data_IF_341339826292
#
_entry.id   IF_341339826292
#
_cell.length_a   1.000
_cell.length_b   1.000
_cell.length_c   1.000
_cell.angle_alpha   90.00
_cell.angle_beta   90.00
_cell.angle_gamma   90.00
#
_symmetry.space_group_name_H-M   'P 1'
#
loop_
_entity.id
_entity.type
_entity.pdbx_description
1 polymer ?
#
# COMPACT_ATOMS: atom_id res chain seq x y z
N UNK A 1 -2.11 16.18 -1.81
CA UNK A 1 -1.95 14.62 -1.96
C UNK A 1 -1.15 14.23 -3.19
N UNK A 2 -0.24 13.93 -3.53
CA UNK A 2 -0.08 13.07 -4.61
C UNK A 2 0.08 12.31 -4.84
N UNK A 3 0.42 11.42 -6.14
CA UNK A 3 0.50 9.95 -6.33
C UNK A 3 1.62 9.50 -7.40
N UNK A 4 2.08 8.55 -6.99
CA UNK A 4 2.94 8.08 -7.87
C UNK A 4 2.86 6.37 -8.22
N UNK A 5 3.23 6.62 -9.38
CA UNK A 5 2.89 4.61 -10.40
C UNK A 5 4.45 4.45 -10.28
N UNK A 6 4.31 3.13 -10.05
CA UNK A 6 5.48 2.31 -9.86
C UNK A 6 5.36 0.98 -10.38
N UNK A 7 5.44 0.31 -11.26
CA UNK A 7 5.41 -1.13 -11.60
C UNK A 7 6.27 -2.48 -10.46
N UNK A 8 5.21 -2.95 -10.03
CA UNK A 8 5.97 -4.18 -9.57
C UNK A 8 6.78 -5.40 -10.25
N UNK A 9 7.55 -6.06 -9.64
CA UNK A 9 8.52 -6.64 -10.27
C UNK A 9 8.01 -8.20 -11.17
N UNK A 10 6.84 -8.54 -11.29
CA UNK A 10 5.86 -8.97 -11.80
C UNK A 10 5.01 -8.40 -12.84
N UNK A 11 5.28 -6.85 -13.01
CA UNK A 11 4.93 -6.33 -13.90
C UNK A 11 3.55 -5.73 -13.91
N UNK A 12 2.94 -5.75 -12.92
CA UNK A 12 1.64 -5.12 -12.36
C UNK A 12 1.40 -3.49 -12.21
N UNK A 13 1.01 -3.25 -12.54
CA UNK A 13 0.67 -1.58 -12.24
C UNK A 13 0.56 -1.12 -11.11
N UNK A 14 0.82 0.06 -10.22
CA UNK A 14 0.43 0.26 -8.79
C UNK A 14 0.75 1.63 -8.28
N UNK A 15 -0.40 2.50 -7.93
CA UNK A 15 -0.61 3.79 -7.25
C UNK A 15 -0.06 4.02 -5.65
N UNK A 16 0.71 4.21 -5.22
CA UNK A 16 1.12 4.75 -4.00
C UNK A 16 0.19 6.29 -3.66
N UNK A 17 -0.34 6.14 -2.56
CA UNK A 17 -0.71 7.55 -2.24
C UNK A 17 -0.38 8.12 -0.44
N UNK A 18 -0.37 9.53 -0.91
CA UNK A 18 0.36 9.45 0.59
C UNK A 18 -1.17 9.89 1.25
N UNK A 19 -1.64 8.89 2.30
CA UNK A 19 -2.48 9.80 2.74
C UNK A 19 -2.59 10.22 3.90
N UNK A 20 -1.37 10.07 4.99
CA UNK A 20 -1.32 10.17 6.02
C UNK A 20 0.49 10.12 5.87
N UNK A 21 1.35 10.87 7.02
CA UNK A 21 2.70 10.61 7.21
C UNK A 21 2.99 9.33 7.55
N UNK A 22 1.72 8.70 8.16
CA UNK A 22 1.94 7.54 9.00
C UNK A 22 0.88 6.35 8.41
N UNK A 23 0.19 6.41 7.05
CA UNK A 23 -0.84 5.72 6.63
C UNK A 23 -0.45 6.04 4.52
N UNK A 24 0.10 4.75 4.20
CA UNK A 24 0.21 4.87 2.31
C UNK A 24 -1.13 3.92 1.63
N UNK A 25 -1.18 4.45 1.03
CA UNK A 25 -2.70 3.48 0.14
C UNK A 25 -1.98 3.05 -1.31
N UNK A 26 -2.17 1.50 -1.32
CA UNK A 26 -1.46 0.95 -2.77
C UNK A 26 -2.53 0.31 -3.42
N UNK A 27 -3.05 1.38 -4.85
CA UNK A 27 -3.99 1.08 -5.07
C UNK A 27 -3.42 0.28 -6.53
N UNK A 28 -4.23 -1.37 -7.13
CA UNK A 28 -3.84 -1.51 -8.43
C UNK A 28 -4.18 -0.65 -9.74
N UNK A 29 -3.65 -0.39 -10.63
CA UNK A 29 -4.14 0.30 -11.40
C UNK A 29 -4.19 -0.50 -13.01
N UNK A 30 -5.07 -0.28 -13.63
CA UNK A 30 -5.39 -0.80 -15.12
C UNK A 30 -5.93 -2.05 -14.51
N UNK A 31 -5.40 -3.12 -15.79
CA UNK A 31 -5.63 -5.07 -15.14
C UNK A 31 -4.42 -5.61 -14.26
N UNK A 32 -4.15 -4.90 -12.96
CA UNK A 32 -3.56 -5.15 -12.21
C UNK A 32 -4.49 -5.83 -11.19
N UNK A 33 -4.54 -7.56 -10.70
CA UNK A 33 -5.59 -8.07 -10.22
C UNK A 33 -4.86 -8.32 -8.64
N UNK A 34 -4.59 -7.38 -8.31
CA UNK A 34 -3.87 -6.99 -6.99
C UNK A 34 -5.12 -6.41 -6.36
N UNK A 35 -5.40 -6.55 -4.55
CA UNK A 35 -6.45 -6.01 -4.00
C UNK A 35 -5.38 -4.56 -3.20
N UNK A 36 -6.26 -3.59 -3.34
CA UNK A 36 -6.05 -2.52 -2.64
C UNK A 36 -5.15 -2.87 -1.56
N UNK A 37 -4.09 -2.24 -0.89
CA UNK A 37 -3.53 -2.04 0.46
C UNK A 37 -2.82 -1.09 1.01
N UNK A 38 -3.65 -1.17 2.17
CA UNK A 38 -2.85 0.00 3.32
C UNK A 38 -1.04 -0.39 3.44
N UNK A 39 -0.37 -0.04 3.53
CA UNK A 39 1.21 0.26 4.01
C UNK A 39 1.19 0.95 5.18
N UNK A 40 2.15 1.25 6.58
CA UNK A 40 2.65 1.58 7.20
C UNK A 40 3.96 2.28 6.35
N UNK A 41 4.02 3.61 6.10
CA UNK A 41 5.89 3.78 6.08
C UNK A 41 6.65 3.73 7.02
N UNK A 42 7.92 3.22 6.20
CA UNK A 42 8.81 2.47 7.01
C UNK A 42 9.14 3.92 7.99
N UNK A 43 9.95 3.80 9.26
CA UNK A 43 10.23 4.67 9.88
C UNK A 43 11.30 5.77 9.86
N UNK A 44 11.74 5.45 8.24
CA UNK A 44 12.86 6.48 8.12
C UNK A 44 12.30 7.76 6.95
N UNK A 45 11.22 7.26 6.45
CA UNK A 45 10.80 7.61 5.40
C UNK A 45 9.45 7.94 5.42
N UNK A 46 8.81 9.16 5.82
CA UNK A 46 7.40 9.13 5.51
C UNK A 46 6.64 9.62 4.27
N UNK A 47 7.35 9.79 3.22
CA UNK A 47 7.44 10.15 1.87
C UNK A 47 7.38 9.27 0.69
N UNK A 48 6.54 8.93 0.08
CA UNK A 48 6.53 7.58 -0.63
C UNK A 48 7.56 8.00 -1.99
N UNK A 49 7.45 9.59 -2.64
CA UNK A 49 7.88 9.68 -3.37
C UNK A 49 9.33 9.82 -3.27
N UNK A 50 10.02 10.08 -1.88
CA UNK A 50 11.46 9.99 -1.81
C UNK A 50 11.92 8.64 -1.98
N UNK A 51 10.90 7.84 -1.81
CA UNK A 51 11.71 5.82 -1.71
C UNK A 51 12.19 5.77 -3.25
N UNK A 52 12.59 4.15 -3.46
CA UNK A 52 12.61 4.16 -4.57
C UNK A 52 11.85 2.99 -4.77
N UNK A 53 11.60 3.31 -6.15
CA UNK A 53 10.69 1.80 -6.90
C UNK A 53 10.49 0.90 -6.49
N UNK A 54 12.02 0.08 -6.25
CA UNK A 54 12.95 -1.10 -5.38
C UNK A 54 11.88 -1.09 -3.40
N UNK A 55 11.68 -0.18 -3.10
CA UNK A 55 11.54 0.07 -1.94
C UNK A 55 10.23 -0.16 -2.02
N UNK A 56 9.36 0.14 -2.58
CA UNK A 56 7.70 0.57 -2.57
C UNK A 56 7.31 -1.27 -3.17
N UNK A 57 8.15 -1.60 -3.97
CA UNK A 57 7.85 -3.29 -3.96
C UNK A 57 8.06 -4.17 -3.01
N UNK A 58 9.41 -3.80 -2.20
CA UNK A 58 9.47 -4.85 -1.17
C UNK A 58 8.04 -4.06 0.01
N UNK A 59 7.70 -3.38 0.30
CA UNK A 59 6.55 -3.03 0.96
C UNK A 59 5.57 -3.62 0.46
N UNK A 60 5.13 -3.85 -0.97
CA UNK A 60 4.08 -4.51 -1.59
C UNK A 60 4.23 -5.88 -1.18
N UNK A 61 5.43 -6.46 -1.40
CA UNK A 61 5.94 -8.12 -1.50
C UNK A 61 5.83 -8.95 -0.18
N UNK A 62 5.72 -7.87 1.18
CA UNK A 62 5.66 -8.07 2.39
C UNK A 62 4.63 -8.08 2.80
N UNK A 63 3.91 -9.59 3.03
CA UNK A 63 2.36 -10.44 3.41
C UNK A 63 2.41 -9.70 4.59
N UNK A 64 2.71 -8.73 5.17
CA UNK A 64 2.61 -8.23 6.47
C UNK A 64 3.20 -6.66 6.65
N UNK A 65 2.49 -5.37 5.65
CA UNK A 65 2.11 -4.29 6.02
C UNK A 65 0.56 -4.28 6.84
N UNK A 66 1.42 -3.80 8.07
CA UNK A 66 0.16 -4.17 9.70
C UNK A 66 -1.10 -3.10 9.74
N UNK A 67 -1.39 -2.74 7.79
CA UNK A 67 -3.02 -2.45 8.39
C UNK A 67 -3.79 -3.81 8.73
N UNK A 68 -4.21 -4.10 9.63
CA UNK A 68 -5.32 -4.55 10.06
C UNK A 68 -6.34 -4.73 9.96
N UNK A 69 -6.25 -5.67 8.72
CA UNK A 69 -7.86 -6.12 8.37
C UNK A 69 -8.80 -6.11 9.34
N UNK A 70 -9.34 -4.99 9.30
CA UNK A 70 -10.26 -5.02 10.50
C UNK A 70 -11.21 -6.17 10.27
N UNK A 71 -10.81 -7.27 11.08
CA UNK A 71 -12.17 -8.62 10.84
C UNK A 71 -13.08 -7.51 11.40
N UNK A 72 -14.22 -7.63 10.65
CA UNK A 72 -15.21 -7.26 10.95
C UNK A 72 -16.24 -7.75 11.44
N UNK A 73 -16.30 -7.70 13.03
CA UNK A 73 -16.71 -7.87 14.10
C UNK A 73 -18.31 -7.55 13.44
N UNK A 74 -18.77 -8.04 12.70
CA UNK A 74 -20.45 -8.04 12.20
C UNK A 74 -21.22 -7.78 13.95
N UNK A 75 -22.34 -6.77 13.67
CA UNK A 75 -22.85 -6.09 14.62
C UNK A 75 -24.09 -7.64 15.40
N UNK A 76 -23.93 -8.61 14.74
CA UNK A 76 -25.04 -9.91 15.31
C UNK A 76 -24.69 -10.02 16.71
N UNK A 77 -25.41 -9.59 17.78
CA UNK A 77 -25.47 -9.93 19.28
C UNK A 77 -26.96 -11.17 18.78
N UNK A 78 -26.24 -12.21 19.39
CA UNK A 78 -27.27 -13.59 19.88
C UNK A 78 -26.62 -13.12 21.21
#
# INVERSE_FOLDING_TARGET
MGYRRFTDPEGHEWEVRDVTRSAWEFHPVGGNPGKYQFITPPGYEADPFELSEEELQRLLGKPGGSGRARSAKSPFKD
#
